data_IF_552983282061
#
_entry.id   IF_552983282061
#
_cell.length_a   1.000
_cell.length_b   1.000
_cell.length_c   1.000
_cell.angle_alpha   90.00
_cell.angle_beta   90.00
_cell.angle_gamma   90.00
#
_symmetry.space_group_name_H-M   'P 1'
#
loop_
_entity.id
_entity.type
_entity.pdbx_description
1 polymer ?
#
# COMPACT_ATOMS: atom_id res chain seq x y z
N UNK A 1 -12.12 -10.54 30.53
CA UNK A 1 -11.36 -9.66 31.51
C UNK A 1 -10.31 -10.11 32.35
N UNK A 2 -8.97 -9.35 32.21
CA UNK A 2 -7.93 -9.87 32.87
C UNK A 2 -6.80 -10.93 32.06
N UNK A 3 -7.04 -10.63 30.76
CA UNK A 3 -5.76 -11.12 29.92
C UNK A 3 -4.88 -10.23 29.78
N UNK A 4 -4.80 -9.02 30.63
CA UNK A 4 -3.67 -8.22 30.04
C UNK A 4 -2.51 -8.24 30.96
N UNK A 5 -3.29 -8.91 32.42
CA UNK A 5 -1.70 -8.39 33.31
C UNK A 5 -1.18 -9.50 33.38
N UNK A 6 -1.40 -10.80 33.31
CA UNK A 6 -0.10 -12.32 33.38
C UNK A 6 1.05 -11.82 32.80
N UNK A 7 0.84 -11.23 31.21
CA UNK A 7 2.19 -10.96 30.89
C UNK A 7 2.93 -10.22 31.30
N UNK A 8 2.19 -8.85 32.09
CA UNK A 8 3.27 -7.95 32.36
C UNK A 8 3.96 -8.35 33.37
N UNK A 9 3.13 -9.02 34.65
CA UNK A 9 3.62 -9.49 35.64
C UNK A 9 4.76 -10.44 35.17
N UNK A 10 4.76 -11.48 34.64
CA UNK A 10 5.84 -12.39 33.83
C UNK A 10 7.02 -11.64 33.57
N UNK A 11 6.73 -10.25 32.43
CA UNK A 11 8.06 -9.97 32.25
C UNK A 11 8.51 -8.91 33.00
N UNK A 12 7.91 -8.43 34.24
CA UNK A 12 8.74 -7.66 35.07
C UNK A 12 9.54 -8.56 36.31
N UNK A 13 8.90 -9.70 36.50
CA UNK A 13 9.79 -10.69 37.61
C UNK A 13 10.74 -11.19 36.87
N UNK A 14 11.07 -11.65 35.55
CA UNK A 14 11.94 -11.85 34.42
C UNK A 14 13.55 -10.92 34.59
N UNK A 15 12.94 -9.36 34.66
CA UNK A 15 13.96 -8.88 34.55
C UNK A 15 15.22 -8.16 35.24
N UNK A 16 16.49 -8.39 35.02
CA UNK A 16 17.66 -7.86 35.90
C UNK A 16 17.47 -6.64 36.31
N UNK A 17 17.33 -6.64 38.20
CA UNK A 17 17.27 -5.43 38.40
C UNK A 17 18.02 -4.06 38.16
N UNK A 18 19.44 -4.48 37.51
CA UNK A 18 20.25 -3.19 36.77
C UNK A 18 19.63 -2.62 35.49
N UNK A 19 18.12 -3.42 34.79
CA UNK A 19 17.74 -2.71 34.04
C UNK A 19 16.06 -2.44 34.26
N UNK A 20 16.27 -2.52 35.87
CA UNK A 20 14.98 -1.50 36.06
C UNK A 20 14.96 -0.32 35.89
N UNK A 21 14.16 0.25 35.27
CA UNK A 21 14.02 1.99 35.67
C UNK A 21 14.28 2.88 36.86
N UNK A 22 15.15 3.37 37.31
CA UNK A 22 15.09 4.55 38.71
C UNK A 22 14.63 5.45 38.67
N UNK A 23 14.27 6.20 37.60
CA UNK A 23 13.56 7.33 37.61
C UNK A 23 12.17 7.69 37.68
N UNK A 24 12.03 8.97 37.99
CA UNK A 24 10.33 9.08 37.44
C UNK A 24 10.18 8.90 36.51
N UNK A 25 8.66 8.66 36.05
CA UNK A 25 8.02 8.81 35.00
C UNK A 25 6.47 9.35 35.13
N UNK A 26 6.22 9.64 33.59
CA UNK A 26 4.69 10.06 33.81
C UNK A 26 3.88 11.09 35.13
N UNK A 27 4.92 12.03 35.33
CA UNK A 27 4.49 12.85 36.65
C UNK A 27 3.43 14.55 35.97
N UNK A 28 3.26 14.06 34.84
CA UNK A 28 2.42 15.07 34.51
C UNK A 28 1.02 14.82 34.94
N UNK A 29 0.44 15.75 35.61
CA UNK A 29 -0.97 15.95 36.06
C UNK A 29 -1.98 15.09 34.96
N UNK A 30 -1.61 15.54 33.42
CA UNK A 30 -2.62 14.32 32.52
C UNK A 30 -2.97 13.10 32.94
N UNK A 31 -1.12 12.25 33.43
CA UNK A 31 -1.60 10.49 33.20
C UNK A 31 -1.75 10.31 34.75
N UNK A 32 -2.54 11.49 35.60
CA UNK A 32 -3.60 10.72 37.02
C UNK A 32 -4.61 11.90 36.93
N UNK A 33 -5.17 12.41 35.38
CA UNK A 33 -6.25 12.69 35.75
C UNK A 33 -7.09 11.89 34.60
N UNK A 34 -8.36 12.74 34.64
CA UNK A 34 -9.84 11.82 33.33
C UNK A 34 -9.38 10.07 33.26
N UNK A 35 -9.64 10.09 35.18
CA UNK A 35 -10.34 8.30 34.97
C UNK A 35 -11.42 7.95 34.77
N UNK A 36 -12.69 8.48 34.93
CA UNK A 36 -13.51 8.17 34.90
C UNK A 36 -13.98 8.11 32.80
N UNK A 37 -15.10 7.30 32.49
CA UNK A 37 -14.99 6.84 31.11
C UNK A 37 -15.76 8.53 30.53
N UNK A 38 -16.20 9.26 31.50
CA UNK A 38 -16.93 10.82 30.72
C UNK A 38 -16.06 11.59 30.84
N UNK A 39 -14.91 11.56 31.92
CA UNK A 39 -13.53 12.45 31.82
C UNK A 39 -12.77 12.24 30.77
N UNK A 40 -12.48 10.84 30.55
CA UNK A 40 -11.90 10.80 29.15
C UNK A 40 -12.54 10.81 27.99
N UNK A 41 -13.45 10.45 27.86
CA UNK A 41 -14.40 10.97 26.52
C UNK A 41 -14.20 12.91 26.24
N UNK A 42 -14.42 13.47 27.24
CA UNK A 42 -14.37 14.58 27.14
C UNK A 42 -12.73 15.16 26.70
N UNK A 43 -11.69 14.57 27.39
CA UNK A 43 -10.31 14.99 27.18
C UNK A 43 -9.76 14.57 25.61
N UNK A 44 -10.41 13.44 25.55
CA UNK A 44 -10.22 13.15 24.05
C UNK A 44 -10.85 13.92 23.19
N UNK A 45 -12.28 13.82 23.04
CA UNK A 45 -12.62 15.48 22.14
C UNK A 45 -12.03 16.61 22.29
N UNK A 46 -11.38 17.09 23.49
CA UNK A 46 -10.78 18.56 23.91
C UNK A 46 -9.73 17.90 22.81
N UNK A 47 -8.75 17.23 23.08
CA UNK A 47 -7.92 16.90 22.11
C UNK A 47 -7.95 17.02 20.27
N UNK A 48 -8.76 16.06 20.12
CA UNK A 48 -9.08 16.22 18.59
C UNK A 48 -10.07 17.39 18.35
N UNK A 49 -10.62 18.28 19.01
CA UNK A 49 -11.06 20.05 18.84
C UNK A 49 -9.77 20.62 18.32
N UNK A 50 -8.89 20.60 18.40
CA UNK A 50 -7.66 21.45 18.51
C UNK A 50 -6.67 21.01 17.12
N UNK A 51 -6.91 19.59 16.47
CA UNK A 51 -6.25 19.15 15.12
C UNK A 51 -7.44 19.04 13.89
N UNK A 52 -6.94 18.70 12.88
CA UNK A 52 -7.64 18.55 11.65
C UNK A 52 -8.59 17.08 12.10
N UNK A 53 -10.20 17.27 11.84
CA UNK A 53 -10.61 15.96 11.77
C UNK A 53 -11.59 15.63 10.85
N UNK A 54 -11.33 14.57 10.26
CA UNK A 54 -12.38 13.91 9.22
C UNK A 54 -13.89 13.95 9.14
N UNK A 55 -14.06 14.15 10.86
CA UNK A 55 -15.56 14.33 10.69
C UNK A 55 -16.17 16.02 10.61
N UNK A 56 -14.99 16.52 10.56
CA UNK A 56 -15.75 18.49 10.18
C UNK A 56 -14.90 19.10 9.75
N UNK A 57 -13.75 18.39 8.62
CA UNK A 57 -12.74 19.66 8.03
C UNK A 57 -12.09 18.34 7.00
N UNK A 58 -11.93 19.11 5.60
CA UNK A 58 -11.15 18.25 4.69
C UNK A 58 -9.65 18.18 5.05
N UNK A 59 -9.06 16.84 5.07
CA UNK A 59 -7.66 17.12 5.18
C UNK A 59 -7.25 17.94 3.76
N UNK A 60 -5.95 18.78 3.92
CA UNK A 60 -5.24 19.15 2.83
C UNK A 60 -4.38 18.59 2.12
N UNK A 61 -4.32 16.94 1.86
CA UNK A 61 -3.26 15.89 1.73
C UNK A 61 -4.18 15.37 0.54
N UNK A 62 -3.67 15.23 -0.32
CA UNK A 62 -4.42 14.22 -1.76
C UNK A 62 -4.46 13.05 -1.48
N UNK A 63 -3.36 12.13 -1.55
CA UNK A 63 -3.94 10.95 -2.16
C UNK A 63 -3.75 9.54 -0.60
N UNK A 64 -3.12 10.91 0.43
CA UNK A 64 -3.50 9.83 1.55
C UNK A 64 -4.48 10.16 2.53
N UNK A 65 -5.43 10.61 2.27
CA UNK A 65 -6.69 11.08 3.07
C UNK A 65 -7.10 9.90 3.10
N UNK A 66 -7.32 9.40 4.62
CA UNK A 66 -8.07 8.43 4.88
C UNK A 66 -9.73 8.38 5.06
N UNK A 67 -10.52 8.23 4.37
CA UNK A 67 -11.62 8.40 4.77
C UNK A 67 -12.23 8.17 5.68
N UNK A 68 -13.44 8.74 5.89
CA UNK A 68 -14.20 8.07 7.42
C UNK A 68 -14.66 6.84 6.97
N UNK A 69 -14.37 5.84 7.98
CA UNK A 69 -15.36 4.33 7.68
C UNK A 69 -16.75 4.30 8.40
N UNK A 70 -17.66 3.58 7.59
CA UNK A 70 -18.84 3.44 8.54
C UNK A 70 -18.69 2.91 9.57
N UNK A 71 -19.68 3.17 10.45
CA UNK A 71 -19.78 1.87 11.68
C UNK A 71 -19.94 0.58 11.27
N UNK A 72 -21.11 0.77 10.36
CA UNK A 72 -21.40 -0.77 10.08
C UNK A 72 -20.06 -1.61 9.28
N UNK A 73 -19.54 -0.78 8.56
CA UNK A 73 -18.45 -1.73 8.19
C UNK A 73 -17.11 -2.12 8.98
N UNK A 74 -17.15 -1.29 10.16
CA UNK A 74 -15.75 -1.22 11.46
C UNK A 74 -16.54 -2.50 12.18
N UNK A 75 -18.03 -2.31 12.46
CA UNK A 75 -18.71 -3.71 13.50
C UNK A 75 -17.82 -4.87 13.21
N UNK A 76 -18.29 -6.07 12.25
CA UNK A 76 -17.05 -6.89 12.22
C UNK A 76 -16.06 -7.31 12.91
N UNK A 77 -14.99 -6.35 12.70
CA UNK A 77 -13.75 -6.58 13.48
C UNK A 77 -13.43 -7.07 14.88
N UNK A 78 -14.70 -6.44 15.99
CA UNK A 78 -14.74 -6.71 17.00
C UNK A 78 -15.74 -7.91 16.65
N UNK A 79 -16.24 -8.84 16.16
CA UNK A 79 -17.21 -10.04 16.18
C UNK A 79 -15.89 -11.26 16.80
N UNK A 80 -16.83 -12.12 17.59
CA UNK A 80 -15.78 -13.27 18.34
C UNK A 80 -15.34 -13.93 17.15
N UNK A 81 -16.10 -14.45 15.91
CA UNK A 81 -15.96 -14.98 14.98
C UNK A 81 -14.32 -14.45 13.84
N UNK A 82 -14.33 -12.93 13.71
CA UNK A 82 -13.43 -12.69 13.46
C UNK A 82 -11.92 -12.49 14.54
N UNK A 83 -12.01 -12.00 15.59
CA UNK A 83 -11.52 -11.75 16.53
C UNK A 83 -10.96 -12.56 17.26
N UNK A 84 -11.04 -13.41 17.72
CA UNK A 84 -10.08 -14.64 18.23
C UNK A 84 -9.57 -15.76 17.52
N UNK A 85 -9.91 -16.03 16.09
CA UNK A 85 -9.09 -16.55 15.54
C UNK A 85 -7.69 -16.61 15.36
N UNK A 86 -7.05 -17.23 15.59
CA UNK A 86 -5.64 -17.25 16.16
C UNK A 86 -4.96 -17.30 14.63
N UNK A 87 -3.68 -16.79 13.83
CA UNK A 87 -3.17 -16.42 12.79
C UNK A 87 -2.12 -17.75 11.89
N UNK A 88 -2.31 -18.52 12.63
CA UNK A 88 -1.69 -19.61 12.47
C UNK A 88 -2.18 -21.23 12.70
N UNK A 89 -3.84 -20.89 12.88
CA UNK A 89 -4.53 -21.92 13.02
C UNK A 89 -4.80 -23.25 11.62
N UNK A 90 -5.16 -23.85 12.23
CA UNK A 90 -5.60 -25.07 10.82
C UNK A 90 -6.39 -24.53 9.96
N UNK A 91 -6.06 -24.97 8.43
CA UNK A 91 -6.75 -24.64 7.36
C UNK A 91 -8.25 -24.61 7.60
N UNK A 92 -8.67 -25.96 7.91
CA UNK A 92 -9.70 -26.27 8.05
C UNK A 92 -10.83 -25.36 8.91
N UNK A 93 -9.98 -25.05 9.68
CA UNK A 93 -10.47 -24.75 11.17
C UNK A 93 -11.00 -22.79 10.29
N UNK A 94 -10.27 -22.52 8.90
CA UNK A 94 -10.26 -20.72 8.81
C UNK A 94 -11.04 -21.32 7.21
N UNK A 95 -11.55 -21.90 7.02
CA UNK A 95 -12.51 -21.79 5.78
C UNK A 95 -13.38 -20.83 5.72
N UNK A 96 -14.15 -19.75 6.37
CA UNK A 96 -14.29 -18.66 6.45
C UNK A 96 -13.65 -17.62 5.63
N UNK A 97 -12.15 -17.55 6.20
CA UNK A 97 -11.43 -16.75 5.93
C UNK A 97 -10.68 -16.75 4.59
N UNK A 98 -10.69 -18.27 3.93
CA UNK A 98 -10.29 -18.31 2.92
C UNK A 98 -11.08 -18.19 2.00
N UNK A 99 -12.70 -18.14 1.83
CA UNK A 99 -13.66 -18.14 1.16
C UNK A 99 -13.76 -16.19 1.11
N UNK A 100 -14.09 -15.57 2.05
CA UNK A 100 -13.54 -14.32 2.13
C UNK A 100 -12.13 -13.35 1.55
N UNK A 101 -11.20 -14.17 1.78
CA UNK A 101 -10.20 -13.30 0.83
C UNK A 101 -9.74 -13.88 -0.62
N UNK A 102 -10.75 -14.73 -0.92
CA UNK A 102 -10.72 -15.80 -1.93
C UNK A 102 -11.58 -14.77 -3.22
N UNK A 103 -13.08 -14.62 -2.39
CA UNK A 103 -14.31 -13.48 -3.13
C UNK A 103 -13.81 -11.69 -3.00
N UNK A 104 -13.04 -11.66 -2.22
CA UNK A 104 -12.15 -9.93 -2.12
C UNK A 104 -11.46 -10.17 -3.17
N UNK A 105 -10.32 -10.86 -3.55
CA UNK A 105 -8.95 -11.48 -4.44
C UNK A 105 -10.09 -11.21 -5.93
N UNK A 106 -11.10 -11.79 -6.15
CA UNK A 106 -11.96 -11.69 -7.35
C UNK A 106 -12.63 -10.47 -7.70
N UNK A 107 -13.05 -9.77 -6.61
CA UNK A 107 -13.42 -8.80 -6.69
C UNK A 107 -12.30 -7.46 -7.08
N UNK A 108 -11.31 -7.48 -6.65
CA UNK A 108 -10.53 -6.45 -7.23
C UNK A 108 -9.43 -6.94 -8.17
N UNK A 109 -9.76 -7.96 -8.64
CA UNK A 109 -9.04 -8.66 -10.21
C UNK A 109 -10.28 -8.16 -11.16
N UNK A 110 -11.45 -8.30 -10.69
CA UNK A 110 -12.60 -7.31 -11.43
C UNK A 110 -12.88 -6.00 -12.02
N UNK A 111 -12.15 -4.89 -10.68
CA UNK A 111 -12.48 -3.86 -10.81
C UNK A 111 -10.65 -3.35 -11.10
N UNK A 112 -9.75 -3.93 -11.30
CA UNK A 112 -8.27 -3.75 -11.67
C UNK A 112 -7.71 -4.23 -13.14
N UNK A 113 -8.94 -5.19 -13.27
CA UNK A 113 -8.29 -5.95 -14.69
C UNK A 113 -7.34 -6.72 -14.56
N UNK A 114 -6.63 -7.30 -13.80
CA UNK A 114 -5.69 -8.04 -13.43
C UNK A 114 -6.05 -9.77 -12.90
N UNK A 115 -5.26 -10.19 -13.38
CA UNK A 115 -5.81 -12.00 -13.61
C UNK A 115 -5.47 -12.58 -12.51
N UNK A 116 -4.60 -11.86 -11.22
CA UNK A 116 -4.54 -12.81 -10.04
C UNK A 116 -4.16 -11.26 -8.86
N UNK A 117 -4.52 -11.47 -7.78
CA UNK A 117 -4.23 -10.48 -6.83
C UNK A 117 -3.47 -11.60 -5.42
N UNK A 118 -2.54 -10.81 -4.83
CA UNK A 118 -2.22 -11.58 -3.74
C UNK A 118 -2.25 -10.08 -2.46
N UNK A 119 -2.85 -10.60 -1.53
CA UNK A 119 -3.65 -9.78 -0.19
C UNK A 119 -1.81 -10.16 0.72
N UNK A 120 -1.11 -10.56 0.34
CA UNK A 120 -0.19 -10.67 1.77
C UNK A 120 0.51 -9.05 1.93
N UNK A 121 0.77 -8.45 0.91
CA UNK A 121 1.42 -7.38 1.38
C UNK A 121 0.53 -6.63 2.35
N UNK A 122 0.89 -5.80 3.66
CA UNK A 122 0.66 -5.02 4.72
C UNK A 122 0.42 -3.46 4.65
N UNK A 123 1.31 -2.90 3.33
CA UNK A 123 0.91 -1.33 2.84
C UNK A 123 1.66 -1.12 1.66
N UNK A 124 1.15 0.06 1.47
CA UNK A 124 1.85 0.25 -0.29
C UNK A 124 3.37 -0.28 -0.73
N UNK A 125 4.27 0.15 0.55
CA UNK A 125 5.81 0.07 -0.10
C UNK A 125 5.74 -1.34 0.18
N UNK A 126 5.34 -2.02 1.22
CA UNK A 126 5.17 -3.43 1.05
C UNK A 126 4.74 -4.28 -0.24
N UNK A 127 3.98 -3.27 -1.13
CA UNK A 127 2.84 -3.63 -2.40
C UNK A 127 3.84 -3.38 -3.36
N UNK A 128 4.84 -2.39 -3.63
CA UNK A 128 5.81 -1.88 -4.21
C UNK A 128 6.82 -2.93 -4.51
N UNK A 129 7.20 -2.65 -3.25
CA UNK A 129 8.39 -4.39 -3.28
C UNK A 129 7.98 -5.35 -4.05
N UNK A 130 6.84 -5.85 -3.25
CA UNK A 130 6.50 -7.14 -3.78
C UNK A 130 6.18 -7.34 -5.43
N UNK A 131 5.86 -6.25 -5.84
CA UNK A 131 5.69 -6.47 -7.35
C UNK A 131 6.96 -6.22 -8.43
N UNK A 132 7.64 -5.34 -7.09
CA UNK A 132 9.05 -4.93 -8.16
C UNK A 132 9.86 -6.50 -8.39
N UNK A 133 9.59 -6.97 -6.74
CA UNK A 133 10.02 -8.92 -7.07
C UNK A 133 9.76 -9.17 -7.54
N UNK A 134 8.50 -9.57 -7.95
CA UNK A 134 7.71 -10.46 -9.14
C UNK A 134 8.17 -10.13 -10.78
N UNK A 135 8.29 -8.68 -10.73
CA UNK A 135 9.30 -8.51 -12.29
C UNK A 135 10.50 -8.70 -12.44
N UNK A 136 11.42 -8.95 -11.72
CA UNK A 136 12.55 -9.31 -10.90
C UNK A 136 12.93 -11.09 -11.22
N UNK A 137 11.83 -11.57 -10.71
CA UNK A 137 11.70 -12.93 -10.69
C UNK A 137 11.41 -13.33 -12.38
N UNK A 138 10.50 -13.01 -12.96
CA UNK A 138 9.99 -12.67 -14.01
C UNK A 138 11.14 -12.86 -15.28
N UNK A 139 12.02 -11.75 -15.09
CA UNK A 139 13.27 -11.48 -16.05
C UNK A 139 14.12 -12.36 -15.54
N UNK A 140 14.28 -12.95 -14.30
CA UNK A 140 15.08 -14.09 -13.89
C UNK A 140 15.03 -15.60 -14.81
N UNK A 141 13.62 -15.77 -14.33
CA UNK A 141 13.08 -17.25 -15.14
C UNK A 141 13.48 -17.28 -16.61
N UNK A 142 13.59 -15.78 -17.21
CA UNK A 142 13.59 -16.39 -18.83
C UNK A 142 15.47 -15.56 -19.02
N UNK A 143 16.59 -15.95 -18.11
CA UNK A 143 17.49 -15.56 -18.24
C UNK A 143 17.69 -14.79 -18.68
N UNK A 144 17.61 -13.32 -18.13
CA UNK A 144 17.70 -11.63 -18.09
C UNK A 144 17.71 -10.78 -16.81
N UNK A 145 18.41 -11.69 -15.75
CA UNK A 145 18.87 -11.17 -14.84
C UNK A 145 19.58 -9.46 -15.35
N UNK A 146 19.98 -9.35 -16.33
CA UNK A 146 20.50 -8.16 -16.32
C UNK A 146 20.00 -7.39 -16.09
N UNK A 147 18.56 -7.18 -16.65
CA UNK A 147 17.38 -6.35 -17.12
C UNK A 147 17.38 -5.66 -15.61
N UNK A 148 17.63 -4.67 -14.86
CA UNK A 148 18.02 -3.90 -13.74
C UNK A 148 17.45 -2.60 -13.75
N UNK A 149 17.27 -1.79 -15.37
CA UNK A 149 16.80 -0.32 -15.00
C UNK A 149 15.23 -0.12 -14.69
N UNK A 150 14.76 0.52 -14.34
CA UNK A 150 13.68 1.17 -14.00
C UNK A 150 13.60 2.86 -14.61
N UNK A 151 12.70 3.31 -15.10
CA UNK A 151 12.00 4.07 -15.93
C UNK A 151 10.64 5.04 -14.77
N UNK A 152 10.76 6.24 -14.04
CA UNK A 152 10.87 6.71 -13.10
C UNK A 152 10.04 7.96 -13.55
N UNK A 153 9.14 8.47 -13.69
CA UNK A 153 8.81 10.62 -14.16
C UNK A 153 8.91 11.12 -12.88
N UNK A 154 9.74 12.29 -12.66
CA UNK A 154 10.32 12.65 -11.36
C UNK A 154 9.07 13.88 -10.75
N UNK A 155 7.96 13.04 -11.27
CA UNK A 155 6.66 13.86 -10.88
C UNK A 155 6.02 12.44 -9.42
N UNK A 156 6.53 11.20 -9.45
CA UNK A 156 6.35 9.62 -9.09
C UNK A 156 6.53 10.33 -7.70
N UNK A 157 6.07 9.50 -6.78
CA UNK A 157 5.55 9.14 -5.30
C UNK A 157 7.26 8.74 -4.66
N UNK A 158 7.76 9.73 -4.14
CA UNK A 158 8.69 9.17 -3.60
C UNK A 158 9.55 7.69 -3.20
N UNK A 159 8.60 6.93 -2.75
CA UNK A 159 8.65 5.64 -2.59
C UNK A 159 9.02 4.68 -3.67
N UNK A 160 8.40 5.05 -5.12
CA UNK A 160 8.55 4.18 -6.19
C UNK A 160 10.06 4.54 -6.86
N UNK A 161 10.86 5.44 -6.72
CA UNK A 161 12.84 4.88 -6.58
C UNK A 161 13.12 4.16 -5.83
N UNK A 162 12.44 4.79 -4.34
CA UNK A 162 13.29 3.55 -2.96
C UNK A 162 13.32 2.32 -3.56
N UNK A 163 11.70 1.97 -3.50
CA UNK A 163 11.80 0.65 -3.84
C UNK A 163 12.43 -0.31 -4.96
N UNK A 164 12.31 0.48 -6.08
CA UNK A 164 13.29 0.17 -7.56
C UNK A 164 14.80 -0.13 -7.18
N UNK A 165 15.18 0.59 -5.95
CA UNK A 165 16.58 0.47 -5.36
C UNK A 165 16.72 -0.69 -4.56
N UNK A 166 15.38 -1.01 -3.47
CA UNK A 166 15.51 -2.26 -3.02
C UNK A 166 15.47 -3.47 -3.81
N UNK A 167 15.38 -3.65 -4.93
CA UNK A 167 15.55 -4.74 -5.37
C UNK A 167 16.67 -4.66 -6.56
N UNK A 168 17.16 -3.83 -5.99
CA UNK A 168 18.88 -3.31 -6.52
C UNK A 168 18.65 -2.87 -8.03
N UNK A 169 17.72 -2.04 -8.29
CA UNK A 169 17.84 -1.63 -9.82
C UNK A 169 18.11 -0.17 -9.74
N UNK A 170 18.72 0.07 -10.93
CA UNK A 170 19.06 1.55 -11.01
C UNK A 170 17.92 2.51 -11.66
N UNK A 171 17.62 3.18 -10.99
CA UNK A 171 16.48 4.32 -11.23
C UNK A 171 17.26 5.50 -12.17
N UNK A 172 15.77 5.12 -13.59
CA UNK A 172 16.84 6.67 -14.41
C UNK A 172 15.26 7.50 -14.78
N UNK A 173 15.74 8.80 -14.07
CA UNK A 173 14.58 9.82 -13.92
C UNK A 173 14.04 9.95 -15.12
N UNK A 174 12.48 10.45 -15.58
CA UNK A 174 11.80 10.91 -16.85
C UNK A 174 11.55 12.23 -16.53
N UNK A 175 11.55 12.85 -17.45
CA UNK A 175 11.21 14.14 -17.17
C UNK A 175 9.37 14.52 -17.47
N UNK A 176 9.12 15.65 -17.11
CA UNK A 176 7.80 16.17 -17.10
C UNK A 176 7.63 17.06 -18.16
N UNK A 177 6.57 17.10 -19.18
CA UNK A 177 6.50 17.96 -20.12
C UNK A 177 5.53 19.14 -19.53
N UNK A 178 6.29 20.43 -20.64
CA UNK A 178 5.48 21.69 -19.68
C UNK A 178 4.14 22.18 -19.28
N UNK A 179 2.93 20.66 -19.75
CA UNK A 179 2.10 20.53 -18.99
C UNK A 179 1.89 19.84 -17.89
N UNK A 180 2.91 19.31 -17.37
CA UNK A 180 2.87 18.43 -16.34
C UNK A 180 2.64 16.94 -16.54
N UNK A 181 2.79 16.59 -17.72
CA UNK A 181 2.46 15.17 -18.04
C UNK A 181 4.32 14.02 -18.02
N UNK A 182 3.82 12.98 -18.67
CA UNK A 182 5.29 12.47 -18.41
C UNK A 182 5.80 12.71 -20.14
N UNK A 183 6.72 13.02 -20.20
CA UNK A 183 7.57 13.84 -21.51
C UNK A 183 8.19 12.30 -22.42
N UNK A 184 6.98 11.96 -23.33
CA UNK A 184 7.26 10.71 -24.08
C UNK A 184 8.42 10.54 -25.01
N UNK A 185 8.85 11.58 -25.17
CA UNK A 185 10.09 11.80 -26.52
C UNK A 185 11.43 11.69 -25.49
N UNK A 186 11.43 12.23 -23.96
CA UNK A 186 12.37 11.71 -23.12
C UNK A 186 12.62 10.24 -22.73
N UNK A 187 11.11 9.91 -22.19
CA UNK A 187 10.71 8.39 -22.28
C UNK A 187 11.37 7.50 -23.30
N UNK A 188 10.62 8.01 -24.55
CA UNK A 188 11.34 6.94 -25.90
C UNK A 188 12.87 6.69 -25.72
N UNK A 189 13.36 8.08 -25.89
CA UNK A 189 15.17 8.28 -26.13
C UNK A 189 16.25 6.94 -24.95
N UNK A 190 15.18 7.59 -23.36
CA UNK A 190 15.59 6.73 -22.41
C UNK A 190 15.41 5.07 -21.95
N UNK A 191 14.31 4.54 -22.75
CA UNK A 191 13.90 3.28 -22.99
C UNK A 191 14.85 2.77 -23.62
N UNK A 192 15.49 3.76 -25.17
CA UNK A 192 15.95 2.83 -25.90
C UNK A 192 17.46 3.11 -25.87
N UNK A 193 17.85 3.90 -25.11
CA UNK A 193 19.37 4.06 -24.84
C UNK A 193 19.37 2.75 -23.80
N UNK A 194 18.58 1.77 -22.63
CA UNK A 194 18.44 1.13 -21.77
C UNK A 194 17.81 0.12 -22.41
N UNK A 195 17.70 -0.64 -23.91
CA UNK A 195 16.73 -1.16 -24.28
C UNK A 195 17.17 -2.79 -23.66
N UNK A 196 18.75 -3.46 -24.01
CA UNK A 196 18.88 -4.32 -23.14
C UNK A 196 18.61 -4.81 -21.52
N UNK A 197 18.82 -3.48 -20.96
CA UNK A 197 18.56 -3.36 -19.56
C UNK A 197 17.49 -3.25 -18.88
N UNK A 198 16.46 -2.26 -19.63
CA UNK A 198 14.99 -2.20 -19.17
C UNK A 198 14.76 -3.27 -18.30
N UNK A 199 14.16 -3.37 -17.35
CA UNK A 199 13.31 -3.84 -16.21
C UNK A 199 12.24 -3.65 -16.50
N UNK A 200 11.46 -2.54 -16.23
CA UNK A 200 9.99 -1.80 -16.58
C UNK A 200 10.18 -0.39 -16.23
N UNK A 201 9.28 0.40 -15.76
CA UNK A 201 8.96 1.51 -15.81
C UNK A 201 7.69 1.68 -13.69
N UNK A 202 8.14 2.53 -13.30
CA UNK A 202 6.75 2.82 -12.60
C UNK A 202 6.03 4.19 -12.74
N UNK A 203 5.03 4.08 -12.79
CA UNK A 203 4.14 5.34 -13.17
C UNK A 203 2.84 5.38 -12.06
N UNK A 204 2.15 6.71 -11.98
CA UNK A 204 1.43 6.78 -11.02
C UNK A 204 -0.04 7.06 -11.91
N UNK A 205 -1.06 6.46 -11.65
CA UNK A 205 -1.69 6.81 -13.12
C UNK A 205 -3.65 6.65 -11.91
N UNK A 206 -4.17 7.84 -12.11
CA UNK A 206 -3.88 9.34 -12.07
C UNK A 206 -2.57 9.88 -11.82
N UNK A 207 -1.74 10.89 -12.14
CA UNK A 207 -0.66 11.57 -11.62
C UNK A 207 -0.81 11.79 -10.98
N UNK A 208 0.17 12.30 -10.32
CA UNK A 208 0.36 12.82 -9.07
C UNK A 208 0.45 14.32 -9.39
N UNK A 209 -0.33 15.04 -10.25
CA UNK A 209 -1.23 16.46 -10.80
C UNK A 209 -2.71 16.11 -10.65
N UNK A 210 -2.70 14.74 -10.50
CA UNK A 210 -4.43 14.46 -10.55
C UNK A 210 -5.06 14.41 -11.86
N UNK A 211 -4.21 14.32 -12.90
CA UNK A 211 -4.26 14.34 -14.54
C UNK A 211 -4.42 12.92 -14.96
N UNK A 212 -5.65 12.49 -15.91
CA UNK A 212 -5.75 11.87 -16.35
C UNK A 212 -4.89 11.83 -18.27
N UNK A 213 -3.92 11.70 -18.23
CA UNK A 213 -3.01 11.56 -19.43
C UNK A 213 -3.16 10.68 -20.42
N UNK A 214 -3.19 11.46 -21.46
CA UNK A 214 -3.74 10.53 -22.76
C UNK A 214 -2.57 9.85 -22.84
N UNK A 215 -1.39 10.09 -23.17
CA UNK A 215 -0.04 9.61 -23.54
C UNK A 215 -0.05 7.86 -22.85
N UNK A 216 -0.28 7.46 -21.43
CA UNK A 216 -0.26 6.88 -21.06
C UNK A 216 -0.13 5.17 -21.38
N UNK A 217 -1.10 5.21 -22.41
CA UNK A 217 -0.70 3.55 -23.29
C UNK A 217 0.28 3.83 -24.34
N UNK A 218 0.71 4.88 -24.40
CA UNK A 218 2.34 5.22 -25.70
C UNK A 218 3.60 4.79 -24.26
N UNK A 219 3.13 5.31 -23.37
CA UNK A 219 4.40 4.96 -22.21
C UNK A 219 4.18 3.60 -21.86
N UNK A 220 3.29 3.15 -21.98
CA UNK A 220 2.90 1.50 -21.86
C UNK A 220 3.39 0.73 -22.72
N UNK A 221 3.48 0.94 -24.11
CA UNK A 221 3.66 0.25 -25.11
C UNK A 221 4.71 0.40 -25.52
N UNK A 222 5.65 1.48 -25.32
CA UNK A 222 7.18 1.58 -25.28
C UNK A 222 7.61 0.79 -24.35
N UNK A 223 7.74 0.81 -23.29
CA UNK A 223 8.14 -0.01 -22.26
C UNK A 223 7.84 -1.56 -22.32
N UNK A 224 6.45 -1.86 -23.23
CA UNK A 224 7.00 -3.55 -23.14
C UNK A 224 7.81 -3.26 -24.70
N UNK A 225 7.99 -2.67 -25.94
CA UNK A 225 8.45 -2.88 -27.14
C UNK A 225 9.96 -3.21 -27.10
N UNK A 226 10.26 -2.31 -25.87
CA UNK A 226 11.77 -2.86 -25.19
C UNK A 226 11.96 -3.57 -23.95
N UNK A 227 10.61 -4.85 -24.08
CA UNK A 227 10.80 -5.66 -23.24
C UNK A 227 10.73 -5.91 -21.58
N UNK A 228 10.73 -4.45 -21.39
CA UNK A 228 10.35 -4.07 -19.95
C UNK A 228 9.07 -4.49 -19.55
N UNK A 229 8.35 -4.44 -17.98
CA UNK A 229 7.69 -4.36 -17.70
C UNK A 229 6.56 -3.11 -16.88
N UNK A 230 5.30 -2.69 -16.64
CA UNK A 230 4.48 -1.84 -16.36
C UNK A 230 4.26 -1.60 -15.81
N UNK A 231 4.61 -1.04 -13.98
CA UNK A 231 4.46 -1.26 -12.64
C UNK A 231 3.21 0.32 -12.80
N UNK A 232 2.06 0.01 -12.66
CA UNK A 232 1.22 1.34 -12.58
C UNK A 232 0.64 1.65 -10.43
N UNK A 233 1.76 2.56 -10.50
CA UNK A 233 1.20 2.66 -8.97
C UNK A 233 -0.28 3.11 -8.88
N UNK A 234 -1.29 2.21 -8.56
CA UNK A 234 -2.49 2.01 -8.14
C UNK A 234 -2.67 2.45 -6.54
N UNK A 235 -2.02 2.74 -5.70
CA UNK A 235 -2.44 3.68 -4.88
C UNK A 235 -3.73 3.63 -4.27
N UNK A 236 -4.38 4.73 -4.88
CA UNK A 236 -5.23 5.40 -4.86
C UNK A 236 -6.08 5.02 -6.09
N UNK A 237 -6.98 4.45 -6.00
CA UNK A 237 -8.67 4.17 -6.91
C UNK A 237 -9.24 5.00 -7.32
N UNK A 238 -9.25 6.23 -6.05
CA UNK A 238 -10.97 6.52 -6.05
C UNK A 238 -11.39 7.06 -7.57
N UNK A 239 -10.37 7.21 -8.37
CA UNK A 239 -10.81 8.03 -9.58
C UNK A 239 -11.56 7.50 -11.05
N UNK A 240 -10.88 5.79 -10.20
CA UNK A 240 -10.66 4.72 -11.38
C UNK A 240 -12.14 3.84 -11.30
N UNK A 241 -11.96 3.25 -10.11
CA UNK A 241 -13.14 2.15 -10.05
C UNK A 241 -14.31 2.54 -10.55
N UNK A 242 -14.48 1.32 -11.20
CA UNK A 242 -16.14 1.43 -12.40
C UNK A 242 -15.97 2.42 -13.84
N UNK A 243 -14.70 3.32 -13.86
CA UNK A 243 -14.30 3.56 -14.83
C UNK A 243 -13.63 3.34 -15.54
N UNK A 244 -12.12 3.39 -15.31
CA UNK A 244 -11.25 2.27 -15.75
C UNK A 244 -10.22 1.77 -14.93
N UNK A 245 -9.63 1.13 -15.43
CA UNK A 245 -8.79 -0.21 -14.98
C UNK A 245 -7.23 -0.66 -15.44
N UNK A 246 -6.36 -0.05 -14.28
CA UNK A 246 -5.03 -0.75 -14.63
C UNK A 246 -4.94 -1.44 -15.47
N UNK A 247 -4.95 -2.40 -15.64
CA UNK A 247 -4.79 -3.48 -16.34
C UNK A 247 -5.21 -3.53 -17.53
N UNK A 248 -6.16 -2.68 -18.14
CA UNK A 248 -6.57 -2.16 -19.45
C UNK A 248 -5.98 -1.21 -20.04
N UNK A 249 -5.12 0.14 -19.12
CA UNK A 249 -4.77 0.37 -19.60
C UNK A 249 -3.12 0.02 -20.43
N UNK A 250 -2.54 -1.03 -19.83
CA UNK A 250 -1.31 -1.62 -20.13
C UNK A 250 -0.44 -1.89 -19.26
N UNK A 251 -0.96 -1.41 -17.74
CA UNK A 251 -0.36 -2.12 -16.71
C UNK A 251 0.13 -3.57 -16.34
N UNK A 252 1.23 -4.20 -15.89
CA UNK A 252 1.52 -5.20 -15.62
C UNK A 252 1.49 -5.68 -14.57
N UNK A 253 1.51 -4.89 -13.57
CA UNK A 253 1.39 -4.80 -12.19
C UNK A 253 0.82 -3.70 -11.36
N UNK A 254 0.05 -3.95 -10.45
CA UNK A 254 -0.18 -2.80 -9.39
C UNK A 254 -0.16 -3.19 -7.65
N UNK A 255 0.22 -1.69 -6.86
CA UNK A 255 -0.31 -2.42 -5.96
C UNK A 255 -1.84 -1.11 -5.32
N UNK A 256 -2.49 -1.85 -4.66
CA UNK A 256 -3.74 -0.96 -4.04
C UNK A 256 -3.58 -0.81 -2.63
N UNK A 257 -3.81 0.59 -1.77
CA UNK A 257 -4.41 1.29 -1.05
C UNK A 257 -5.54 0.96 -0.23
N UNK A 258 -5.79 -0.50 0.33
CA UNK A 258 -7.48 -0.46 0.69
C UNK A 258 -7.79 0.78 1.39
N UNK A 259 -6.71 0.88 2.43
CA UNK A 259 -7.18 2.26 3.56
C UNK A 259 -7.33 3.44 2.87
N UNK A 260 -7.13 3.35 1.50
CA UNK A 260 -7.14 4.76 0.62
C UNK A 260 -9.00 4.75 0.12
N UNK A 261 -8.93 4.07 -0.79
CA UNK A 261 -10.23 3.87 -1.51
C UNK A 261 -11.05 3.08 -1.03
N UNK A 262 -10.51 2.01 -0.57
CA UNK A 262 -11.67 1.54 0.51
C UNK A 262 -11.77 0.94 1.78
N UNK A 263 -12.73 0.19 2.86
CA UNK A 263 -12.29 0.41 4.31
C UNK A 263 -11.86 -0.47 4.66
N UNK A 264 -10.59 -0.40 5.41
CA UNK A 264 -9.98 -1.13 6.56
C UNK A 264 -10.07 -0.54 8.04
N UNK A 265 -10.09 -1.32 8.98
CA UNK A 265 -9.55 -1.38 10.32
C UNK A 265 -8.63 -0.22 10.81
N UNK A 266 -7.93 -0.30 10.17
CA UNK A 266 -6.13 0.60 9.78
C UNK A 266 -5.17 0.67 10.90
N UNK A 267 -6.00 -0.70 12.45
CA UNK A 267 -5.11 -0.62 13.27
C UNK A 267 -5.00 0.44 14.29
N UNK A 268 -6.27 1.91 14.05
CA UNK A 268 -6.60 3.36 14.45
C UNK A 268 -5.54 4.13 13.52
N UNK A 269 -5.39 3.90 12.89
CA UNK A 269 -4.08 4.73 11.85
C UNK A 269 -2.70 4.11 11.86
N UNK A 270 -2.60 3.18 11.52
CA UNK A 270 -1.31 2.27 11.78
C UNK A 270 -1.19 1.51 10.77
N UNK A 271 -1.05 -0.18 10.84
CA UNK A 271 -1.21 -0.74 9.46
C UNK A 271 -2.06 -0.78 8.51
N UNK A 272 -1.83 -0.72 7.49
CA UNK A 272 -3.05 -1.09 6.28
C UNK A 272 -2.77 -1.92 5.35
N UNK A 273 -3.30 -1.91 4.08
CA UNK A 273 -2.80 -3.22 3.62
C UNK A 273 -2.79 -3.24 1.73
N UNK A 274 -1.78 -3.61 1.15
CA UNK A 274 -0.96 -3.03 -0.16
C UNK A 274 -1.66 -3.91 -1.22
N UNK A 275 -2.45 -5.03 -1.52
CA UNK A 275 -2.52 -6.47 -2.47
C UNK A 275 -1.87 -5.79 -3.58
N UNK A 276 -1.35 -6.50 -4.01
CA UNK A 276 -0.97 -6.92 -5.33
C UNK A 276 -1.17 -7.24 -6.60
N UNK A 277 -1.71 -6.79 -7.89
CA UNK A 277 -2.26 -7.55 -9.03
C UNK A 277 -1.72 -7.72 -9.81
N UNK A 278 -1.45 -8.54 -10.51
CA UNK A 278 -0.78 -9.08 -11.82
C UNK A 278 -1.27 -9.40 -12.77
N UNK A 279 -0.84 -9.53 -14.28
CA UNK A 279 -1.52 -10.17 -15.24
C UNK A 279 -0.64 -11.56 -15.40
N UNK A 280 -1.79 -12.29 -16.26
CA UNK A 280 -1.32 -13.65 -15.94
C UNK A 280 0.01 -14.45 -16.34
N UNK A 281 0.89 -13.45 -16.80
CA UNK A 281 2.01 -14.01 -17.01
C UNK A 281 3.45 -13.52 -16.45
N UNK A 282 2.82 -12.97 -15.23
CA UNK A 282 3.36 -13.00 -13.79
C UNK A 282 3.21 -13.49 -12.47
N UNK A 283 1.70 -13.92 -12.74
CA UNK A 283 1.29 -14.84 -11.68
C UNK A 283 1.87 -16.02 -11.02
N UNK A 284 2.96 -16.55 -11.85
CA UNK A 284 3.72 -17.58 -11.36
C UNK A 284 5.03 -16.88 -10.35
N UNK A 285 5.33 -15.79 -10.33
CA UNK A 285 6.25 -15.22 -10.03
C UNK A 285 6.14 -14.33 -8.87
#
# INVERSE_FOLDING_TARGET
MFMGLVGSEMCIRDRPNSLHRKTKYLEHDVFHMNRAETEMMRYMRRLADRDLALDRAMIPLGSCTMKLNSAAEMMPVSWREFSLLHPFVPKDQAQGYEEMISDLSSKLCDITGYDAISMQPNSGAQGEYAGLLTIAEFHRTKGEEHRNVCLIPTSAHGTNPASAQMVGWKVIPIQSAENGDIDVDDFRAKAEMHKNDLAGCMITYPSTHGVFEETVHEVCAITHEYGGQVYIDGANMNAMVGLSRPGDIGGDVSHLNLHKTFCIPHGGGGPGMGPIGVKAHLAPH
#
